data_IF_963845522598
#
_entry.id   IF_963845522598
#
_cell.length_a   1.000
_cell.length_b   1.000
_cell.length_c   1.000
_cell.angle_alpha   90.00
_cell.angle_beta   90.00
_cell.angle_gamma   90.00
#
_symmetry.space_group_name_H-M   'P 1'
#
loop_
_entity.id
_entity.type
_entity.pdbx_description
1 polymer ?
#
# COMPACT_ATOMS: atom_id res chain seq x y z
N UNK A 1 5.55 0.18 -22.11
CA UNK A 1 4.03 1.35 -22.47
C UNK A 1 4.60 2.70 -21.80
N UNK A 2 4.19 2.61 -20.15
CA UNK A 2 3.89 3.55 -19.44
C UNK A 2 4.96 4.37 -19.40
N UNK A 3 6.62 3.93 -19.27
CA UNK A 3 7.94 4.63 -19.63
C UNK A 3 7.65 5.44 -21.04
N UNK A 4 7.73 4.85 -22.05
CA UNK A 4 8.08 5.41 -23.59
C UNK A 4 7.01 6.41 -23.75
N UNK A 5 5.69 6.53 -22.57
CA UNK A 5 5.10 7.38 -23.01
C UNK A 5 5.27 8.66 -21.62
N UNK A 6 6.45 8.50 -20.99
CA UNK A 6 7.06 9.87 -20.17
C UNK A 6 5.72 9.92 -18.85
N UNK A 7 4.93 9.13 -18.62
CA UNK A 7 4.45 9.16 -17.37
C UNK A 7 4.58 9.81 -16.68
N UNK A 8 5.72 8.56 -16.26
CA UNK A 8 6.66 8.94 -14.55
C UNK A 8 7.51 10.45 -14.60
N UNK A 9 7.73 11.37 -15.61
CA UNK A 9 8.53 12.46 -15.71
C UNK A 9 7.24 13.47 -15.79
N UNK A 10 6.02 13.42 -16.51
CA UNK A 10 4.24 14.12 -15.97
C UNK A 10 4.86 15.80 -16.46
N UNK A 11 5.27 16.19 -17.64
CA UNK A 11 4.55 17.13 -18.00
C UNK A 11 5.09 18.27 -17.63
N UNK A 12 6.54 18.32 -17.48
CA UNK A 12 7.33 19.83 -17.40
C UNK A 12 6.42 20.72 -17.58
N UNK A 13 5.49 21.36 -16.59
CA UNK A 13 5.91 22.85 -16.53
C UNK A 13 4.53 23.65 -17.29
N UNK A 14 4.20 22.99 -18.77
CA UNK A 14 3.68 24.36 -19.54
C UNK A 14 1.87 23.68 -20.04
N UNK A 15 1.24 22.48 -19.74
CA UNK A 15 0.33 22.06 -20.58
C UNK A 15 -1.33 22.62 -20.01
N UNK A 16 -1.80 23.58 -20.73
CA UNK A 16 -3.13 24.70 -20.62
C UNK A 16 -4.42 23.84 -20.19
N UNK A 17 -4.13 22.07 -20.15
CA UNK A 17 -5.34 21.23 -19.62
C UNK A 17 -4.84 20.41 -18.73
N UNK A 18 -5.14 21.49 -17.65
CA UNK A 18 -4.95 20.30 -16.19
C UNK A 18 -6.01 19.17 -16.02
N UNK A 19 -6.85 18.96 -16.30
CA UNK A 19 -7.19 17.29 -16.51
C UNK A 19 -6.57 16.99 -16.91
N UNK A 20 -6.02 16.73 -18.21
CA UNK A 20 -5.49 15.48 -18.44
C UNK A 20 -3.80 15.38 -17.92
N UNK A 21 -3.35 16.14 -17.50
CA UNK A 21 -2.42 15.82 -16.19
C UNK A 21 -2.77 15.32 -15.01
N UNK A 22 -3.64 15.48 -14.55
CA UNK A 22 -4.39 14.83 -13.59
C UNK A 22 -4.55 13.56 -13.78
N UNK A 23 -5.44 12.78 -15.07
CA UNK A 23 -5.47 11.66 -15.65
C UNK A 23 -4.14 10.79 -15.72
N UNK A 24 -3.38 11.18 -16.18
CA UNK A 24 -1.40 10.97 -16.38
C UNK A 24 -1.33 9.91 -14.96
N UNK A 25 -1.47 11.28 -13.97
CA UNK A 25 -1.39 11.08 -12.84
C UNK A 25 -1.60 9.76 -11.79
N UNK A 26 -3.10 9.96 -12.12
CA UNK A 26 -3.83 8.87 -11.91
C UNK A 26 -3.67 7.83 -12.13
N UNK A 27 -3.63 7.92 -14.18
CA UNK A 27 -3.47 6.77 -14.49
C UNK A 27 -1.80 5.79 -13.76
N UNK A 28 -0.77 6.88 -13.81
CA UNK A 28 0.55 6.37 -13.49
C UNK A 28 0.77 5.51 -12.25
N UNK A 29 -0.19 6.56 -11.12
CA UNK A 29 -0.47 6.16 -9.45
C UNK A 29 -1.24 4.87 -9.36
N UNK A 30 -1.90 4.32 -10.28
CA UNK A 30 -2.77 3.04 -10.39
C UNK A 30 -2.03 2.20 -11.50
N UNK A 31 -0.98 2.05 -12.27
CA UNK A 31 -0.55 1.90 -12.93
C UNK A 31 0.68 0.91 -11.17
N UNK A 32 1.28 1.65 -10.97
CA UNK A 32 2.25 1.61 -9.33
C UNK A 32 1.68 0.89 -8.47
N UNK A 33 0.05 0.97 -8.11
CA UNK A 33 -0.72 0.48 -7.22
C UNK A 33 -0.40 -1.08 -7.80
N UNK A 34 -1.22 -1.43 -9.32
CA UNK A 34 -1.22 -2.94 -9.62
C UNK A 34 -0.11 -3.45 -9.64
N UNK A 35 1.06 -2.57 -10.21
CA UNK A 35 2.47 -3.66 -10.32
C UNK A 35 3.06 -3.96 -9.13
N UNK A 36 2.94 -3.17 -7.99
CA UNK A 36 3.21 -3.26 -6.51
C UNK A 36 2.07 -5.15 -6.18
N UNK A 37 0.91 -4.87 -6.08
CA UNK A 37 0.80 -5.47 -5.93
C UNK A 37 0.47 -6.59 -6.76
N UNK A 38 0.55 -6.65 -8.22
CA UNK A 38 0.60 -8.11 -8.62
C UNK A 38 2.59 -8.74 -8.39
N UNK A 39 3.27 -7.68 -8.35
CA UNK A 39 4.51 -8.32 -7.83
C UNK A 39 4.61 -8.86 -6.52
N UNK A 40 3.77 -8.45 -5.44
CA UNK A 40 3.58 -9.07 -4.38
C UNK A 40 3.03 -10.78 -4.55
N UNK A 41 2.06 -10.48 -5.25
CA UNK A 41 1.17 -11.55 -5.55
C UNK A 41 1.96 -12.89 -6.50
N UNK A 42 2.82 -12.29 -7.08
CA UNK A 42 3.07 -13.59 -8.29
C UNK A 42 4.71 -13.17 -8.16
N UNK A 43 5.35 -12.92 -7.16
CA UNK A 43 7.05 -12.74 -7.10
C UNK A 43 7.59 -12.13 -8.03
N UNK A 44 7.64 -11.31 -8.81
CA UNK A 44 8.02 -10.68 -9.89
C UNK A 44 9.17 -9.45 -9.57
N UNK A 45 10.10 -10.58 -10.11
CA UNK A 45 11.50 -9.72 -9.86
C UNK A 45 11.82 -7.78 -10.23
N UNK A 46 10.37 -7.66 -11.14
CA UNK A 46 10.41 -6.24 -11.48
C UNK A 46 9.49 -5.34 -10.86
N UNK A 47 9.76 -4.45 -10.35
CA UNK A 47 8.45 -3.90 -9.59
C UNK A 47 8.35 -1.96 -10.17
N UNK A 48 8.07 -1.08 -10.26
CA UNK A 48 7.67 0.26 -10.28
C UNK A 48 8.40 0.69 -8.78
N UNK A 49 9.19 1.20 -8.60
CA UNK A 49 10.45 1.61 -7.81
C UNK A 49 9.43 2.93 -7.51
N UNK A 50 9.75 3.59 -6.33
CA UNK A 50 9.48 5.10 -6.22
C UNK A 50 10.43 6.00 -6.36
N UNK A 51 12.08 5.86 -6.67
CA UNK A 51 12.42 6.43 -7.55
C UNK A 51 12.46 6.52 -9.02
N UNK A 52 11.59 5.86 -9.39
CA UNK A 52 10.91 5.89 -10.85
C UNK A 52 9.85 6.71 -11.11
N UNK A 53 9.43 7.40 -9.59
CA UNK A 53 8.06 8.31 -9.64
C UNK A 53 8.39 9.51 -9.34
N UNK A 54 8.79 10.36 -10.42
CA UNK A 54 8.79 11.87 -10.56
C UNK A 54 7.42 12.63 -10.65
N UNK A 55 6.44 12.17 -10.60
CA UNK A 55 5.05 12.50 -10.72
C UNK A 55 4.86 12.51 -9.05
N UNK A 56 4.11 14.39 -8.72
CA UNK A 56 3.50 14.31 -7.41
C UNK A 56 2.42 13.68 -7.45
N UNK A 57 1.95 13.78 -6.26
CA UNK A 57 0.85 13.45 -5.47
C UNK A 57 -0.18 14.12 -6.55
N UNK A 58 -1.28 13.63 -6.84
CA UNK A 58 -2.20 14.13 -6.96
C UNK A 58 -2.50 15.47 -6.16
N UNK A 59 -2.44 16.39 -6.60
CA UNK A 59 -3.14 17.44 -5.47
C UNK A 59 -4.43 17.10 -5.62
N UNK A 60 -4.53 16.78 -3.88
CA UNK A 60 -6.12 16.96 -3.35
C UNK A 60 -6.54 18.28 -3.03
N UNK A 61 -5.33 19.35 -3.67
CA UNK A 61 -5.76 20.62 -2.42
C UNK A 61 -6.93 21.81 -3.05
N UNK A 62 -7.33 21.77 -3.81
CA UNK A 62 -8.31 22.76 -4.80
C UNK A 62 -9.41 22.44 -5.05
N UNK A 63 -9.61 21.12 -4.24
CA UNK A 63 -11.46 20.29 -4.17
C UNK A 63 -11.92 20.95 -2.63
N UNK A 64 -10.66 21.02 -1.72
CA UNK A 64 -11.47 20.91 -0.04
C UNK A 64 -11.52 22.27 0.65
N UNK A 65 -11.56 23.14 -0.29
CA UNK A 65 -11.57 24.65 0.66
C UNK A 65 -12.81 25.85 1.08
N UNK A 66 -13.58 25.13 -0.55
CA UNK A 66 -14.87 25.91 -0.82
C UNK A 66 -16.28 25.32 -0.74
N UNK A 67 -16.50 24.21 -0.67
CA UNK A 67 -18.30 24.02 -0.12
C UNK A 67 -18.39 22.90 0.71
N UNK A 68 -18.65 24.28 1.25
CA UNK A 68 -19.63 23.82 2.89
C UNK A 68 -21.03 23.33 2.89
N UNK A 69 -20.93 21.81 2.05
CA UNK A 69 -21.99 21.36 1.63
C UNK A 69 -21.76 20.04 1.64
N UNK A 70 -21.79 18.74 2.19
CA UNK A 70 -22.01 16.98 1.78
C UNK A 70 -21.15 16.55 1.10
N UNK A 71 -19.87 15.69 1.39
CA UNK A 71 -19.07 14.94 0.81
C UNK A 71 -19.72 14.99 -0.23
N UNK A 72 -19.67 15.36 -1.64
CA UNK A 72 -19.29 14.60 -2.82
C UNK A 72 -18.90 13.53 -3.51
N UNK A 73 -19.94 12.92 -4.02
CA UNK A 73 -18.93 11.52 -4.15
C UNK A 73 -17.57 11.29 -5.00
N UNK A 74 -17.69 12.01 -5.67
CA UNK A 74 -16.08 12.44 -6.62
C UNK A 74 -15.49 12.94 -5.07
N UNK A 75 -15.64 13.69 -4.26
CA UNK A 75 -14.83 13.86 -3.21
C UNK A 75 -14.18 12.30 -2.34
N UNK A 76 -15.24 11.61 -2.10
CA UNK A 76 -14.56 10.02 -1.98
C UNK A 76 -13.57 9.61 -2.48
N UNK A 77 -14.32 9.22 -4.03
CA UNK A 77 -13.37 8.38 -4.43
C UNK A 77 -12.00 9.31 -4.72
N UNK A 78 -11.85 10.36 -4.67
CA UNK A 78 -10.00 11.22 -4.87
C UNK A 78 -9.69 10.87 -3.68
N UNK A 79 -10.66 11.03 -2.45
CA UNK A 79 -9.77 10.19 -0.96
C UNK A 79 -9.06 8.88 -0.88
N UNK A 80 -10.00 8.06 -1.87
CA UNK A 80 -9.83 6.69 -2.13
C UNK A 80 -8.22 6.67 -2.54
N UNK A 81 -8.58 6.95 -3.19
CA UNK A 81 -7.14 7.10 -4.37
C UNK A 81 -5.95 7.37 -4.12
N UNK A 82 -5.82 8.58 -3.19
CA UNK A 82 -4.70 8.82 -2.18
C UNK A 82 -3.87 8.00 -0.97
N UNK A 83 -5.19 6.80 -0.25
CA UNK A 83 -5.46 6.45 0.57
C UNK A 83 -4.57 5.28 -0.09
N UNK A 84 -4.55 4.97 -1.47
CA UNK A 84 -4.31 3.50 -1.76
C UNK A 84 -3.01 3.92 -2.78
N UNK A 85 -2.46 5.02 -3.07
CA UNK A 85 -1.03 5.61 -3.09
C UNK A 85 -0.53 5.67 -2.25
N UNK A 86 -0.87 5.51 -0.88
CA UNK A 86 0.15 6.02 0.45
C UNK A 86 0.31 4.73 0.57
N UNK A 87 -0.69 3.98 0.87
CA UNK A 87 -0.42 2.22 0.69
C UNK A 87 -0.07 1.55 0.63
N UNK A 88 0.43 1.46 -1.51
CA UNK A 88 1.26 1.02 -2.22
C UNK A 88 2.46 1.43 -2.15
N UNK A 89 2.98 2.76 -1.64
CA UNK A 89 4.08 3.53 -1.39
C UNK A 89 4.75 2.23 -0.25
N UNK A 90 3.67 2.02 1.20
CA UNK A 90 4.37 1.07 2.11
C UNK A 90 3.85 -0.36 2.14
N UNK A 91 3.48 -0.90 0.73
CA UNK A 91 3.47 -2.00 0.20
C UNK A 91 4.64 -2.62 -0.39
N UNK A 92 5.10 -1.56 -0.99
CA UNK A 92 6.47 -1.92 -1.81
C UNK A 92 7.51 -1.26 -0.88
N UNK A 93 7.65 -0.81 -0.15
CA UNK A 93 8.53 -0.71 0.93
C UNK A 93 9.13 -2.27 1.87
N UNK A 94 7.51 -2.43 2.26
CA UNK A 94 7.52 -3.76 2.68
C UNK A 94 7.98 -4.80 1.46
N UNK A 95 7.79 -4.91 1.00
CA UNK A 95 8.42 -5.98 -0.46
C UNK A 95 9.67 -6.09 -0.62
N UNK A 96 9.95 -4.62 -0.45
CA UNK A 96 11.69 -4.05 -0.81
C UNK A 96 12.49 -5.19 0.77
N UNK A 97 11.83 -4.86 2.07
CA UNK A 97 12.88 -4.93 3.49
C UNK A 97 12.07 -6.66 3.59
N UNK A 98 10.97 -7.23 2.96
CA UNK A 98 10.38 -8.23 3.00
C UNK A 98 11.45 -9.24 2.30
N UNK A 99 11.66 -8.92 1.28
CA UNK A 99 12.79 -9.81 0.04
C UNK A 99 14.15 -9.84 0.60
N UNK A 100 14.53 -8.38 1.01
CA UNK A 100 16.19 -8.21 1.33
C UNK A 100 16.29 -9.35 2.50
N UNK A 101 16.92 -9.75 2.32
CA UNK A 101 17.87 -11.37 3.53
C UNK A 101 18.57 -10.30 4.91
N UNK A 102 18.67 -9.21 4.69
CA UNK A 102 19.17 -8.12 5.49
C UNK A 102 18.38 -7.20 6.09
N UNK A 103 17.15 -8.12 6.33
CA UNK A 103 16.08 -6.52 6.88
C UNK A 103 16.34 -7.09 8.05
N UNK A 104 16.40 -6.02 9.29
CA UNK A 104 16.55 -6.24 10.55
C UNK A 104 14.82 -6.25 11.37
N UNK A 105 14.69 -6.79 12.51
CA UNK A 105 13.79 -6.95 13.32
C UNK A 105 13.40 -5.43 13.13
N UNK A 106 14.12 -4.41 13.35
CA UNK A 106 13.24 -3.14 13.17
C UNK A 106 12.95 -2.44 12.45
N UNK A 107 13.48 -3.04 11.31
CA UNK A 107 12.92 -2.81 10.17
C UNK A 107 11.46 -2.71 10.04
N UNK A 108 11.75 -4.59 10.63
CA UNK A 108 10.13 -4.77 10.45
C UNK A 108 9.09 -4.78 11.02
N UNK A 109 9.32 -4.28 12.43
CA UNK A 109 8.76 -3.36 13.39
C UNK A 109 7.87 -2.05 12.67
N UNK A 110 8.94 -1.56 12.25
CA UNK A 110 8.89 0.05 11.69
C UNK A 110 7.78 0.28 10.64
N UNK A 111 7.85 -1.12 10.02
CA UNK A 111 6.86 -1.05 9.01
C UNK A 111 5.58 -1.23 9.38
N UNK A 112 5.15 -2.66 10.57
CA UNK A 112 4.01 -2.43 11.17
C UNK A 112 3.76 -1.10 11.66
N UNK A 113 4.52 -0.62 12.50
CA UNK A 113 3.94 0.87 12.79
C UNK A 113 3.57 1.37 11.85
N UNK A 114 4.00 2.02 10.66
CA UNK A 114 4.13 2.65 9.18
C UNK A 114 2.20 1.77 8.68
N UNK A 115 2.11 0.76 9.25
CA UNK A 115 0.79 0.31 8.65
C UNK A 115 -0.62 0.57 9.82
N UNK A 116 -0.07 0.39 10.94
CA UNK A 116 -0.94 0.84 11.80
C UNK A 116 -1.22 2.70 12.06
N UNK A 117 -0.13 3.61 11.56
CA UNK A 117 -0.52 4.64 11.57
C UNK A 117 -1.02 5.29 10.65
N UNK A 118 -1.35 4.31 9.43
CA UNK A 118 -2.04 4.83 8.35
C UNK A 118 -3.57 4.62 8.22
N UNK A 119 -3.53 2.89 9.20
CA UNK A 119 -4.86 2.81 9.46
C UNK A 119 -5.39 3.37 10.37
N UNK A 120 -4.54 4.41 11.47
CA UNK A 120 -5.56 5.41 12.31
C UNK A 120 -5.66 6.19 11.84
N UNK A 121 -4.96 7.00 10.36
CA UNK A 121 -5.30 8.04 9.55
C UNK A 121 -6.63 7.70 8.30
N UNK A 122 -7.32 7.18 8.68
CA UNK A 122 -8.17 7.09 7.91
C UNK A 122 -9.49 7.72 7.65
N UNK A 123 -10.30 8.97 7.03
CA UNK A 123 -11.21 9.10 6.69
C UNK A 123 -12.08 7.75 7.51
N UNK A 124 -13.40 8.58 8.11
CA UNK A 124 -14.40 8.27 8.80
C UNK A 124 -14.72 7.31 8.19
N UNK A 125 -15.29 7.64 6.62
CA UNK A 125 -16.03 6.68 5.81
C UNK A 125 -15.46 5.36 5.28
N UNK A 126 -14.12 5.59 5.57
CA UNK A 126 -13.56 4.17 5.41
C UNK A 126 -12.93 3.05 6.63
N UNK A 127 -13.65 3.36 7.74
CA UNK A 127 -13.24 2.88 9.16
C UNK A 127 -14.54 2.63 9.48
N UNK A 128 -14.40 0.71 8.70
CA UNK A 128 -14.98 0.05 9.12
C UNK A 128 -15.60 -0.58 10.25
N UNK A 129 -14.82 -0.45 11.33
CA UNK A 129 -15.21 -0.62 12.96
C UNK A 129 -15.67 0.84 13.32
N UNK A 130 -15.77 2.09 12.89
CA UNK A 130 -16.41 3.13 13.38
C UNK A 130 -17.35 3.83 12.76
N UNK A 131 -17.51 3.23 11.55
CA UNK A 131 -18.91 3.57 10.97
C UNK A 131 -20.40 3.00 11.14
N UNK A 132 -21.54 3.61 11.53
CA UNK A 132 -22.69 2.94 11.77
C UNK A 132 -23.18 2.32 10.54
N UNK A 133 -23.75 1.77 10.66
CA UNK A 133 -24.53 0.62 9.45
C UNK A 133 -25.23 1.22 8.47
N UNK A 134 -25.91 2.35 9.46
CA UNK A 134 -27.05 3.46 8.70
C UNK A 134 -26.11 4.17 7.51
N UNK A 135 -24.90 4.55 7.78
CA UNK A 135 -24.43 5.54 6.71
C UNK A 135 -23.20 5.05 6.43
N UNK A 136 -23.44 3.81 5.84
CA UNK A 136 -22.57 3.17 4.77
C UNK A 136 -22.79 3.32 3.52
N UNK A 137 -22.57 4.12 2.65
CA UNK A 137 -22.45 4.32 1.08
C UNK A 137 -22.04 2.72 0.53
N UNK A 138 -22.55 1.89 0.06
CA UNK A 138 -22.28 0.61 -0.63
C UNK A 138 -20.47 0.64 -1.48
N UNK A 139 -20.23 1.71 -2.06
CA UNK A 139 -18.97 1.37 -2.78
C UNK A 139 -18.13 2.14 -1.73
N UNK A 140 -18.31 2.83 -1.01
CA UNK A 140 -17.01 3.44 0.50
C UNK A 140 -16.87 2.22 1.22
N UNK A 141 -17.76 1.58 1.27
CA UNK A 141 -17.83 0.49 2.80
C UNK A 141 -16.89 -0.49 1.60
N UNK A 142 -17.41 -0.56 0.60
CA UNK A 142 -16.60 -1.93 0.25
C UNK A 142 -15.35 -1.61 -0.60
N UNK A 143 -14.87 -0.23 -0.24
CA UNK A 143 -13.43 0.25 -0.24
C UNK A 143 -12.86 -0.12 0.65
N UNK A 144 -13.66 0.48 1.60
CA UNK A 144 -13.03 -0.03 3.07
C UNK A 144 -12.46 -1.15 3.42
N UNK A 145 -13.43 -2.00 3.39
CA UNK A 145 -13.15 -3.56 3.26
C UNK A 145 -12.04 -4.28 2.10
N UNK A 146 -12.38 -3.91 1.01
CA UNK A 146 -11.04 -4.52 0.01
C UNK A 146 -9.96 -3.55 1.03
N UNK A 147 -9.76 -2.19 1.25
CA UNK A 147 -8.35 -1.69 1.90
C UNK A 147 -7.67 -2.39 3.13
N UNK A 148 -9.17 -3.06 4.20
CA UNK A 148 -8.56 -3.55 5.05
C UNK A 148 -8.10 -4.90 5.01
N UNK A 149 -8.95 -5.65 3.94
CA UNK A 149 -8.40 -7.08 4.17
C UNK A 149 -7.06 -7.23 3.55
N UNK A 150 -6.79 -6.10 2.05
CA UNK A 150 -5.38 -6.07 1.53
C UNK A 150 -4.36 -5.85 2.45
N UNK A 151 -4.32 -4.71 3.28
CA UNK A 151 -3.57 -4.41 4.30
C UNK A 151 -3.40 -5.53 5.24
N UNK A 152 -4.58 -6.61 6.05
CA UNK A 152 -4.23 -7.45 7.13
C UNK A 152 -3.32 -8.36 6.41
N UNK A 153 -3.35 -8.95 5.43
CA UNK A 153 -2.68 -9.80 4.46
C UNK A 153 -1.18 -9.55 4.15
N UNK A 154 -1.13 -8.00 4.36
CA UNK A 154 0.50 -7.93 4.48
C UNK A 154 0.84 -7.49 6.01
N UNK A 155 0.23 -7.42 6.31
CA UNK A 155 0.77 -7.43 7.99
C UNK A 155 0.88 -8.43 8.43
N UNK A 156 0.12 -9.43 8.09
CA UNK A 156 0.32 -10.75 8.76
C UNK A 156 1.27 -11.95 7.59
N UNK A 157 1.83 -11.39 6.69
CA UNK A 157 3.07 -12.01 6.07
C UNK A 157 4.52 -11.03 6.88
N UNK A 158 4.17 -9.46 7.13
CA UNK A 158 5.62 -9.02 7.98
C UNK A 158 5.52 -9.69 9.25
N UNK A 159 4.25 -10.09 10.04
CA UNK A 159 4.60 -10.84 11.49
C UNK A 159 5.40 -12.06 10.88
N UNK A 160 5.21 -12.90 9.92
CA UNK A 160 5.20 -14.26 9.63
C UNK A 160 7.03 -14.44 9.57
N UNK A 161 7.39 -13.23 8.94
CA UNK A 161 8.38 -13.04 8.79
C UNK A 161 9.56 -13.01 9.57
N UNK A 162 8.75 -12.14 10.85
CA UNK A 162 9.30 -11.40 11.92
C UNK A 162 9.43 -12.81 13.03
N UNK A 163 8.31 -13.41 13.19
CA UNK A 163 8.82 -15.08 14.26
C UNK A 163 9.80 -15.58 13.46
N UNK A 164 9.68 -16.18 12.05
CA UNK A 164 10.64 -16.99 11.71
C UNK A 164 12.37 -16.42 11.66
N UNK A 165 12.55 -14.47 12.24
CA UNK A 165 13.91 -14.25 12.48
C UNK A 165 14.07 -14.07 13.59
N UNK A 166 12.85 -14.58 14.38
CA UNK A 166 13.32 -14.63 15.88
C UNK A 166 13.63 -15.78 16.55
N UNK A 167 12.31 -16.78 15.65
CA UNK A 167 13.18 -18.34 15.79
C UNK A 167 14.25 -18.58 15.11
N UNK A 168 15.56 -17.96 13.88
CA UNK A 168 16.60 -17.72 13.58
C UNK A 168 17.39 -18.05 14.96
N UNK A 169 17.44 -16.44 15.91
CA UNK A 169 18.15 -16.81 17.00
C UNK A 169 17.91 -17.20 18.18
N UNK A 170 17.02 -18.44 18.11
CA UNK A 170 17.36 -18.98 19.47
C UNK A 170 18.09 -20.10 19.55
N UNK A 171 18.63 -20.46 20.74
CA UNK A 171 19.71 -21.40 20.81
C UNK A 171 19.24 -22.74 19.72
N UNK A 172 20.51 -23.43 19.21
CA UNK A 172 20.07 -25.02 18.99
C UNK A 172 19.52 -26.00 19.30
N UNK A 173 19.22 -26.10 20.71
CA UNK A 173 18.91 -27.10 21.90
C UNK A 173 17.20 -26.61 21.78
N UNK A 174 16.76 -25.56 21.25
CA UNK A 174 15.32 -25.15 21.63
C UNK A 174 14.46 -26.18 20.47
N UNK A 175 13.27 -26.83 21.28
CA UNK A 175 12.32 -27.54 20.60
C UNK A 175 11.78 -27.00 19.60
N UNK A 176 11.59 -25.75 19.52
CA UNK A 176 10.78 -24.73 18.88
C UNK A 176 11.30 -24.54 17.55
N UNK A 177 12.91 -24.76 17.33
CA UNK A 177 13.23 -24.58 15.92
C UNK A 177 13.01 -26.23 15.43
N UNK A 178 13.09 -27.18 15.64
CA UNK A 178 12.46 -28.53 14.93
C UNK A 178 11.36 -28.41 14.49
N UNK A 179 10.14 -27.13 14.92
CA UNK A 179 9.02 -27.16 14.75
C UNK A 179 9.15 -26.34 13.57
N UNK A 180 10.12 -25.28 13.44
CA UNK A 180 10.37 -24.05 12.22
C UNK A 180 10.73 -25.09 11.11
N UNK A 181 11.84 -26.23 10.90
CA UNK A 181 12.24 -27.37 9.99
C UNK A 181 10.85 -27.92 9.74
N UNK A 182 9.97 -28.64 10.16
CA UNK A 182 8.91 -29.13 10.13
C UNK A 182 7.33 -28.22 9.55
N UNK A 183 7.81 -27.11 9.61
CA UNK A 183 6.74 -25.65 8.84
C UNK A 183 7.44 -25.17 7.65
N UNK A 184 8.92 -24.96 7.63
CA UNK A 184 9.65 -24.63 6.43
C UNK A 184 9.57 -24.89 5.19
N UNK A 185 9.03 -26.43 5.17
CA UNK A 185 9.08 -27.11 3.51
C UNK A 185 7.80 -26.15 3.08
N UNK A 186 6.78 -25.21 3.50
CA UNK A 186 5.87 -24.54 3.22
C UNK A 186 6.27 -23.25 2.24
N UNK A 187 7.45 -22.73 3.30
CA UNK A 187 7.88 -21.86 2.96
C UNK A 187 9.07 -21.37 1.60
N UNK A 188 9.24 -22.72 0.94
CA UNK A 188 10.43 -22.69 -0.19
C UNK A 188 10.05 -21.91 -1.13
N UNK A 189 8.64 -21.91 -1.58
CA UNK A 189 8.22 -20.69 -2.72
C UNK A 189 7.98 -19.10 -2.14
N UNK A 190 9.11 -19.03 -1.90
CA UNK A 190 8.63 -17.48 -1.31
C UNK A 190 10.42 -16.75 -2.57
#
# INVERSE_FOLDING_TARGET
MAQLSQMHQSMLVNSQNSSTVEFARILWWSLFLLDRHQCYIFQRPYMILEQHCHTPLPEAVHYFADQGGGLSDTLIDNSFLLIQIQWARLVGNAWDTCSSNQASVRDLLGLEKAFYVLESELPLPFRIHDTPVTARRGVTYFQGLVFSLRTYHIRARILLKLQMRCLRRLPQDCELRKFRDSVGGICVGL
#
